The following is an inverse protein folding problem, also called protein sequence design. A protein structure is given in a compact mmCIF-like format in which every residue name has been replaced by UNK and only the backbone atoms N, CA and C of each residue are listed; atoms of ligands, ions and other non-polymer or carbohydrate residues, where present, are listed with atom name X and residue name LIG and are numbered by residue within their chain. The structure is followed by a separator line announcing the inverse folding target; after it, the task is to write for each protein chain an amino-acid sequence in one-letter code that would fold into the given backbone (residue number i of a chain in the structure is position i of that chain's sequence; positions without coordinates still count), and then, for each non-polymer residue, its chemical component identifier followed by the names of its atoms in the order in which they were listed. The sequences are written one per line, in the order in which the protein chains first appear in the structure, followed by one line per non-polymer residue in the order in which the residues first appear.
data_IF_034439509494
#
_entry.id   IF_034439509494
#
_cell.length_a   1.000
_cell.length_b   1.000
_cell.length_c   1.000
_cell.angle_alpha   90.00
_cell.angle_beta   90.00
_cell.angle_gamma   90.00
#
_symmetry.space_group_name_H-M   'P 1'
#
loop_
_entity.id
_entity.type
_entity.pdbx_description
1 polymer ?
#
# COMPACT_ATOMS: atom_id res chain seq x y z
N UNK A 1 -1.55 -0.08 -31.70
CA UNK A 1 -0.35 0.21 -31.12
C UNK A 1 0.40 -0.85 -31.08
N UNK A 2 1.79 -1.19 -31.77
CA UNK A 2 2.77 -1.82 -31.04
C UNK A 2 3.64 -1.85 -30.03
N UNK A 3 3.36 -2.42 -28.87
CA UNK A 3 3.92 -2.46 -27.53
C UNK A 3 4.08 -4.00 -27.07
N UNK A 4 5.13 -3.71 -25.94
CA UNK A 4 5.20 -5.43 -24.76
C UNK A 4 3.90 -5.21 -24.04
N UNK A 5 3.10 -6.32 -23.77
CA UNK A 5 2.01 -6.42 -23.26
C UNK A 5 2.16 -7.70 -22.26
N UNK A 6 1.70 -7.73 -20.99
CA UNK A 6 2.34 -8.55 -19.65
C UNK A 6 0.60 -9.04 -19.67
N UNK A 7 0.97 -10.03 -19.28
CA UNK A 7 -0.53 -11.43 -19.42
C UNK A 7 -0.57 -11.71 -18.35
N UNK A 8 -1.47 -11.56 -17.65
CA UNK A 8 -1.67 -12.19 -15.98
C UNK A 8 -2.72 -12.70 -15.79
N UNK A 9 -3.08 -14.01 -15.03
CA UNK A 9 -4.06 -14.36 -14.68
C UNK A 9 -5.45 -13.06 -13.79
N UNK A 10 -6.54 -12.88 -14.06
CA UNK A 10 -7.06 -12.25 -13.24
C UNK A 10 -7.93 -13.16 -11.63
N UNK A 11 -7.39 -12.28 -10.72
CA UNK A 11 -8.18 -12.63 -9.73
C UNK A 11 -9.41 -11.84 -8.71
N UNK A 12 -10.56 -12.95 -9.20
CA UNK A 12 -11.90 -12.31 -8.55
C UNK A 12 -11.61 -12.06 -7.26
N UNK A 13 -12.09 -10.35 -6.79
CA UNK A 13 -11.96 -10.55 -5.41
C UNK A 13 -11.86 -8.60 -5.18
N UNK A 14 -11.23 -8.15 -4.20
CA UNK A 14 -11.20 -6.98 -2.98
C UNK A 14 -9.72 -6.70 -4.40
N UNK A 15 -9.58 -5.52 -3.93
CA UNK A 15 -8.82 -5.29 -4.33
C UNK A 15 -7.76 -4.35 -2.21
N UNK A 16 -6.71 -4.23 -2.37
CA UNK A 16 -6.33 -3.21 -0.96
C UNK A 16 -4.92 -2.63 -1.71
N UNK A 17 -4.34 -1.58 -0.49
CA UNK A 17 -3.25 -1.15 -0.88
C UNK A 17 -2.68 -1.14 1.09
N UNK A 18 -1.46 -1.59 1.12
CA UNK A 18 -1.14 -1.16 2.12
C UNK A 18 0.28 -0.81 2.04
N UNK A 19 0.22 0.33 2.73
CA UNK A 19 1.52 1.37 3.04
C UNK A 19 2.00 0.92 4.52
N UNK A 20 3.96 0.66 3.94
CA UNK A 20 4.59 0.48 4.71
C UNK A 20 6.06 1.10 5.01
N UNK A 21 5.81 2.00 6.10
CA UNK A 21 6.93 2.72 6.27
C UNK A 21 8.61 2.40 7.25
N UNK A 22 9.13 2.72 7.17
CA UNK A 22 10.54 2.42 8.01
C UNK A 22 11.16 3.53 8.37
N UNK A 23 11.17 3.61 9.76
CA UNK A 23 11.59 4.64 10.97
C UNK A 23 12.17 4.19 12.22
N UNK A 24 13.40 4.24 12.24
CA UNK A 24 14.89 4.29 13.19
C UNK A 24 14.58 2.83 13.00
N UNK A 25 14.69 1.88 11.73
CA UNK A 25 14.91 0.61 11.50
C UNK A 25 13.73 -0.21 12.05
N UNK A 26 12.74 0.38 12.10
CA UNK A 26 11.62 -0.45 12.43
C UNK A 26 10.53 -0.43 11.35
N UNK A 27 10.33 -1.22 10.67
CA UNK A 27 9.41 -1.36 9.71
C UNK A 27 7.77 -1.65 10.19
N UNK A 28 7.21 -0.47 10.05
CA UNK A 28 5.50 0.07 10.21
C UNK A 28 4.88 -0.26 9.09
N UNK A 29 4.21 -1.05 9.07
CA UNK A 29 3.05 -2.00 8.15
C UNK A 29 1.49 -1.21 8.89
N UNK A 30 1.30 -0.35 7.63
CA UNK A 30 -0.07 0.29 8.36
C UNK A 30 -1.23 -1.05 8.12
N UNK A 31 -2.49 -0.18 8.69
CA UNK A 31 -3.34 -1.12 8.28
C UNK A 31 -3.58 -1.12 7.08
N UNK A 32 -4.25 -2.33 5.94
CA UNK A 32 -4.90 -2.61 4.83
C UNK A 32 -5.72 -1.87 4.52
N UNK A 33 -5.88 -1.18 3.52
CA UNK A 33 -6.40 -0.19 2.74
C UNK A 33 -7.23 -0.59 1.97
N UNK A 34 -8.47 -0.81 1.65
CA UNK A 34 -9.86 -1.54 0.71
C UNK A 34 -9.93 -0.44 -0.58
N UNK A 35 -10.04 -0.25 -1.86
CA UNK A 35 -10.45 0.17 -2.57
C UNK A 35 -11.96 -0.23 -3.18
N UNK A 36 -12.75 1.02 -2.79
CA UNK A 36 -14.54 0.86 -3.66
C UNK A 36 -14.08 1.46 -4.78
N UNK A 37 -14.35 -0.24 -5.64
CA UNK A 37 -13.81 0.40 -7.52
C UNK A 37 -15.31 0.95 -7.70
N UNK A 38 -16.43 1.18 -6.59
CA UNK A 38 -17.67 1.79 -7.85
C UNK A 38 -18.59 1.07 -9.07
N UNK A 39 -18.45 -0.37 -8.41
CA UNK A 39 -18.72 -1.22 -9.34
C UNK A 39 -17.78 -1.52 -10.85
N UNK A 40 -16.96 -1.43 -10.77
CA UNK A 40 -15.86 -1.96 -11.40
C UNK A 40 -15.09 -2.84 -11.24
N UNK A 41 -14.44 -3.93 -11.75
CA UNK A 41 -13.65 -4.76 -11.46
C UNK A 41 -11.88 -4.93 -11.11
N UNK A 42 -11.62 -3.83 -11.82
CA UNK A 42 -10.15 -3.39 -11.70
C UNK A 42 -9.92 -1.71 -11.70
N UNK A 43 -8.99 -1.30 -10.89
CA UNK A 43 -8.34 0.09 -10.64
C UNK A 43 -7.80 0.51 -12.07
N UNK A 44 -8.58 1.18 -13.35
CA UNK A 44 -7.71 1.04 -14.42
C UNK A 44 -7.40 2.50 -14.53
N UNK A 45 -6.70 3.04 -15.54
CA UNK A 45 -5.67 4.25 -15.45
C UNK A 45 -6.88 5.17 -15.64
N UNK A 46 -8.12 5.26 -16.19
CA UNK A 46 -9.08 6.30 -15.95
C UNK A 46 -9.60 6.53 -15.03
N UNK A 47 -10.30 5.54 -14.32
CA UNK A 47 -10.58 5.33 -12.62
C UNK A 47 -9.92 6.12 -11.68
N UNK A 48 -8.52 5.83 -12.00
CA UNK A 48 -7.13 6.23 -11.24
C UNK A 48 -7.47 7.81 -11.61
N UNK A 49 -6.85 8.43 -12.82
CA UNK A 49 -6.85 9.77 -13.11
C UNK A 49 -8.13 10.54 -12.67
N UNK A 50 -9.12 10.22 -12.66
CA UNK A 50 -10.59 10.63 -12.21
C UNK A 50 -10.63 10.43 -11.22
N UNK A 51 -10.52 9.98 -9.65
CA UNK A 51 -10.51 9.81 -8.43
C UNK A 51 -11.79 9.01 -8.75
N UNK A 52 -12.75 8.31 -9.60
CA UNK A 52 -13.42 8.01 -9.67
C UNK A 52 -13.66 6.49 -8.82
N UNK A 53 -12.91 6.36 -7.05
CA UNK A 53 -13.34 5.44 -6.40
C UNK A 53 -13.14 5.81 -4.88
N UNK A 54 -12.98 5.16 -3.78
CA UNK A 54 -13.26 5.34 -3.00
C UNK A 54 -11.96 4.29 -2.19
N UNK A 55 -11.92 4.43 -0.55
CA UNK A 55 -11.27 4.09 0.30
C UNK A 55 -12.05 3.40 1.50
N UNK A 56 -11.81 2.33 2.16
CA UNK A 56 -12.14 1.63 3.51
C UNK A 56 -11.36 0.99 3.79
N UNK A 57 -11.71 0.84 5.63
CA UNK A 57 -10.66 0.40 6.26
C UNK A 57 -11.13 -1.47 6.01
N UNK A 58 -9.78 -2.16 5.19
CA UNK A 58 -10.20 -3.35 5.05
C UNK A 58 -10.54 -4.59 5.93
N UNK A 59 -10.47 -4.16 7.23
CA UNK A 59 -10.88 -5.25 8.95
C UNK A 59 -12.69 -5.01 8.58
N UNK A 60 -13.04 -4.09 7.53
CA UNK A 60 -14.74 -3.74 7.89
C UNK A 60 -15.11 -4.96 6.68
N UNK A 61 -14.33 -5.92 5.75
CA UNK A 61 -14.81 -7.03 4.92
C UNK A 61 -13.80 -8.20 4.92
N UNK A 62 -12.77 -8.15 5.37
CA UNK A 62 -12.39 -9.41 5.76
C UNK A 62 -11.83 -9.52 7.40
N UNK A 63 -11.88 -11.01 6.96
CA UNK A 63 -10.90 -11.61 8.55
C UNK A 63 -9.77 -11.66 9.09
N UNK A 64 -9.71 -11.31 10.22
CA UNK A 64 -8.57 -11.40 11.33
C UNK A 64 -7.45 -12.36 10.14
N UNK A 65 -7.45 -13.06 10.13
CA UNK A 65 -6.63 -14.23 9.84
C UNK A 65 -6.06 -13.48 8.14
N UNK A 66 -6.62 -12.97 7.02
CA UNK A 66 -6.64 -12.60 6.18
C UNK A 66 -6.37 -11.24 6.36
N UNK A 67 -6.00 -10.12 7.25
CA UNK A 67 -5.48 -9.19 7.47
C UNK A 67 -4.03 -8.96 8.24
N UNK A 68 -4.21 -10.56 8.77
CA UNK A 68 -2.48 -10.63 9.63
C UNK A 68 -1.97 -11.16 8.21
N UNK A 69 -2.72 -12.10 7.61
CA UNK A 69 -1.21 -12.78 6.01
C UNK A 69 -0.84 -11.62 5.40
N UNK A 70 -2.02 -10.49 4.97
CA UNK A 70 -1.85 -9.27 4.20
C UNK A 70 -0.21 -8.30 4.66
N UNK A 71 -0.43 -8.09 6.25
CA UNK A 71 0.86 -6.87 6.77
C UNK A 71 1.80 -7.88 6.85
N UNK A 72 1.66 -9.43 6.94
CA UNK A 72 3.03 -10.10 6.82
C UNK A 72 3.61 -10.43 5.48
N UNK A 73 2.82 -10.32 4.55
CA UNK A 73 3.35 -9.87 3.05
C UNK A 73 3.65 -8.87 2.87
N UNK A 74 3.15 -7.93 3.38
CA UNK A 74 3.60 -6.64 2.98
C UNK A 74 4.91 -6.28 3.48
N UNK A 75 5.38 -6.85 4.71
CA UNK A 75 6.62 -6.68 5.55
C UNK A 75 7.75 -7.27 4.85
N UNK A 76 7.03 -8.66 4.50
CA UNK A 76 8.38 -9.84 4.05
C UNK A 76 8.65 -8.62 2.42
N UNK A 77 7.63 -8.66 1.37
CA UNK A 77 8.00 -7.87 0.44
C UNK A 77 8.82 -6.79 0.35
N UNK A 78 8.70 -5.43 1.64
CA UNK A 78 9.01 -4.71 1.91
C UNK A 78 10.61 -5.04 2.09
N UNK A 79 11.18 -5.88 2.98
CA UNK A 79 12.36 -6.65 3.10
C UNK A 79 12.86 -7.38 1.83
N UNK A 80 12.67 -8.21 1.39
CA UNK A 80 12.91 -8.98 0.46
C UNK A 80 13.28 -7.48 -0.86
N UNK A 81 13.06 -6.77 -1.26
CA UNK A 81 13.06 -6.00 -1.91
C UNK A 81 13.72 -4.55 -1.42
N UNK A 82 14.68 -4.97 -0.06
CA UNK A 82 15.33 -3.62 0.29
C UNK A 82 14.92 -2.12 0.03
N UNK A 83 13.18 -2.66 0.31
CA UNK A 83 12.71 -0.69 0.46
C UNK A 83 13.24 -0.56 1.35
N UNK A 84 13.27 1.19 1.40
CA UNK A 84 13.75 1.95 2.22
C UNK A 84 12.73 3.21 2.46
N UNK A 85 12.88 3.75 3.52
CA UNK A 85 11.84 5.33 3.98
C UNK A 85 10.03 4.85 3.73
N UNK A 86 9.74 4.49 2.96
CA UNK A 86 8.34 4.23 2.53
C UNK A 86 8.42 3.67 1.33
N UNK A 87 7.01 3.08 1.55
CA UNK A 87 6.60 1.94 -0.13
C UNK A 87 5.19 1.80 0.30
N UNK A 88 4.32 0.84 -0.61
CA UNK A 88 3.11 0.70 -0.72
C UNK A 88 3.21 -0.79 -1.47
N UNK A 89 2.58 -1.86 -0.83
CA UNK A 89 2.24 -3.25 -1.90
C UNK A 89 1.10 -3.67 -1.57
N UNK A 90 0.67 -3.50 -2.86
CA UNK A 90 -0.62 -3.87 -3.38
C UNK A 90 -1.28 -5.45 -3.43
N UNK A 91 -2.50 -5.59 -2.99
CA UNK A 91 -3.04 -7.13 -3.22
C UNK A 91 -4.07 -6.85 -3.80
N UNK A 92 -4.50 -8.25 -4.50
CA UNK A 92 -6.01 -8.82 -4.94
C UNK A 92 -6.46 -9.36 -3.92
N UNK A 93 -7.82 -10.05 -2.87
CA UNK A 93 -7.88 -10.97 -2.57
C UNK A 93 -8.83 -11.70 -2.98
N UNK A 94 -9.10 -13.02 -3.37
CA UNK A 94 -10.33 -13.51 -3.88
C UNK A 94 -11.43 -14.11 -2.81
N UNK A 95 -11.97 -14.95 -3.19
CA UNK A 95 -13.50 -15.24 -2.31
C UNK A 95 -13.26 -15.82 -1.33
N UNK A 96 -12.02 -16.34 -0.98
CA UNK A 96 -11.52 -17.45 -0.36
C UNK A 96 -10.55 -16.87 1.02
N UNK A 97 -10.33 -15.72 0.60
CA UNK A 97 -9.56 -14.52 1.62
C UNK A 97 -8.10 -14.34 1.41
N UNK A 98 -7.58 -15.48 0.30
CA UNK A 98 -6.17 -15.49 -0.02
C UNK A 98 -5.68 -14.48 -1.11
N UNK A 99 -4.55 -13.95 -0.45
CA UNK A 99 -3.93 -12.31 -0.97
C UNK A 99 -2.87 -12.74 -1.92
N UNK A 100 -2.89 -11.73 -2.56
CA UNK A 100 -2.49 -12.02 -3.69
C UNK A 100 -1.30 -10.58 -4.02
N UNK A 101 -0.45 -10.58 -3.98
CA UNK A 101 0.73 -9.30 -4.16
C UNK A 101 0.43 -8.97 -6.30
N UNK A 102 0.01 -7.98 -6.71
CA UNK A 102 0.00 -7.50 -8.32
C UNK A 102 0.75 -6.65 -8.24
N UNK A 103 0.84 -5.38 -7.42
CA UNK A 103 1.60 -4.23 -7.75
C UNK A 103 2.64 -4.03 -6.47
N UNK A 104 3.50 -2.73 -6.83
CA UNK A 104 4.63 -2.85 -5.39
C UNK A 104 5.48 -1.44 -5.59
N UNK A 105 4.60 -0.27 -5.49
CA UNK A 105 4.73 0.85 -5.17
C UNK A 105 6.24 1.47 -4.21
N UNK A 106 7.48 1.87 -5.13
CA UNK A 106 8.71 2.16 -4.37
C UNK A 106 8.28 4.24 -4.37
N UNK A 107 7.71 4.55 -4.79
CA UNK A 107 7.02 6.29 -4.93
C UNK A 107 5.95 6.23 -4.50
N UNK A 108 4.69 5.40 -3.74
CA UNK A 108 3.37 5.79 -3.80
C UNK A 108 3.17 7.19 -3.53
N UNK A 109 1.87 7.45 -4.39
CA UNK A 109 1.25 8.74 -4.28
C UNK A 109 0.71 9.04 -2.50
N UNK A 110 1.12 10.39 -2.28
CA UNK A 110 0.85 11.10 -1.23
C UNK A 110 0.02 11.62 -1.27
N UNK A 111 -0.83 11.97 -2.34
CA UNK A 111 -1.97 13.22 -2.19
C UNK A 111 -3.23 12.86 -1.14
N UNK A 112 -3.98 14.08 -0.96
CA UNK A 112 -5.12 13.50 -0.32
C UNK A 112 -5.57 12.97 -0.71
N UNK A 113 -6.07 12.24 -1.93
CA UNK A 113 -6.71 11.23 -2.26
C UNK A 113 -6.06 9.92 -2.33
N UNK A 114 -4.98 9.72 -1.63
CA UNK A 114 -4.37 8.11 -1.13
C UNK A 114 -4.83 7.33 -0.59
N UNK A 115 -4.52 6.22 -0.48
CA UNK A 115 -4.70 5.01 0.81
C UNK A 115 -3.67 5.66 1.92
N UNK A 116 -2.83 6.10 1.96
CA UNK A 116 -1.54 6.69 2.72
C UNK A 116 -1.95 7.88 3.77
N UNK A 117 -3.09 8.76 2.75
CA UNK A 117 -3.64 9.93 3.67
C UNK A 117 -4.85 9.29 4.55
N UNK A 118 -5.88 8.51 3.29
CA UNK A 118 -6.69 8.21 4.31
C UNK A 118 -6.34 6.92 5.47
N UNK A 119 -5.50 6.28 5.63
CA UNK A 119 -5.02 5.49 6.97
C UNK A 119 -4.15 6.50 7.82
N UNK A 120 -3.58 7.28 7.24
CA UNK A 120 -3.18 8.43 8.41
C UNK A 120 -4.34 8.88 9.19
N UNK A 121 -5.24 9.67 8.17
CA UNK A 121 -6.31 10.08 9.05
C UNK A 121 -7.32 8.91 10.04
N UNK A 122 -7.34 8.09 9.51
CA UNK A 122 -8.01 7.06 10.61
C UNK A 122 -7.69 6.86 11.71
N UNK A 123 -5.87 6.91 11.60
CA UNK A 123 -5.32 6.78 12.93
C UNK A 123 -5.30 8.27 13.71
N UNK A 124 -5.61 8.89 13.47
CA UNK A 124 -6.09 10.13 13.86
C UNK A 124 -4.71 10.91 13.70
N UNK A 125 -3.88 10.79 12.63
CA UNK A 125 -3.03 11.60 11.98
C UNK A 125 -3.49 12.93 11.20
N UNK A 126 -2.43 13.79 11.33
CA UNK A 126 -2.20 14.76 10.26
C UNK A 126 -2.23 14.77 8.89
N UNK A 127 -2.44 15.09 7.55
CA UNK A 127 -1.90 14.98 6.66
C UNK A 127 -0.42 15.01 6.54
N UNK A 128 -0.20 16.62 7.09
CA UNK A 128 1.60 16.90 7.08
C UNK A 128 2.34 15.98 7.94
N UNK A 129 1.78 14.70 8.53
CA UNK A 129 2.51 13.64 9.37
C UNK A 129 2.98 13.01 8.68
N UNK A 130 2.32 12.57 7.44
CA UNK A 130 2.98 11.69 6.19
C UNK A 130 4.60 12.03 6.23
N UNK A 131 4.39 13.47 5.88
CA UNK A 131 5.81 13.75 5.40
C UNK A 131 6.68 14.48 6.35
N UNK A 132 6.35 14.25 7.68
CA UNK A 132 7.43 14.06 8.92
C UNK A 132 7.72 12.62 8.74
N UNK A 133 7.06 11.73 8.93
CA UNK A 133 6.96 10.22 8.57
C UNK A 133 8.18 10.25 7.57
N UNK A 134 8.08 10.43 6.48
CA UNK A 134 9.25 10.08 5.39
C UNK A 134 10.65 10.97 5.47
N UNK A 135 10.53 11.87 6.07
CA UNK A 135 11.95 13.10 6.44
C UNK A 135 12.56 11.88 8.10
N UNK A 136 11.42 12.10 8.67
CA UNK A 136 12.28 11.18 9.65
C UNK A 136 13.12 9.90 9.67
N UNK A 137 12.32 9.07 8.71
CA UNK A 137 13.28 8.18 8.12
C UNK A 137 14.29 7.80 7.20
N UNK A 138 14.45 9.05 6.49
CA UNK A 138 15.06 9.42 5.36
C UNK A 138 16.83 9.80 5.94
N UNK A 139 16.31 10.78 7.11
CA UNK A 139 17.58 11.55 7.63
C UNK A 139 18.22 10.63 8.39
N UNK A 140 17.45 9.17 8.76
CA UNK A 140 17.97 7.81 10.05
C UNK A 140 18.69 7.30 8.97
N UNK A 141 18.14 6.79 8.07
CA UNK A 141 18.90 6.31 6.87
C UNK A 141 20.52 6.96 6.67
N UNK A 142 20.13 8.00 6.12
CA UNK A 142 21.38 9.13 6.25
C UNK A 142 22.51 8.74 6.47
N UNK A 143 22.21 8.98 7.98
CA UNK A 143 22.95 8.59 9.64
C UNK A 143 23.96 7.61 9.64
N UNK A 144 23.26 6.33 8.67
CA UNK A 144 23.83 5.28 8.70
C UNK A 144 24.95 4.87 7.85
N UNK A 145 24.58 5.44 6.32
CA UNK A 145 25.75 5.31 5.57
C UNK A 145 27.08 6.65 5.60
N UNK A 146 26.30 7.35 6.38
CA UNK A 146 28.09 8.22 6.89
C UNK A 146 28.83 6.99 7.97
N UNK A 147 28.32 6.00 8.45
CA UNK A 147 29.26 5.64 9.51
C UNK A 147 29.78 4.39 9.31
N UNK A 148 29.31 3.90 7.61
CA UNK A 148 30.22 2.73 6.79
C UNK A 148 31.09 3.31 5.51
#
# INVERSE_FOLDING_TARGET
KSGNYIIQSYIEGEECEVPVFKINDVIHVLPPVGIDLKGKQILDEDTSEKYNYGFYLLEDTQSNDTITRIMQYAKRTFELLQMDVYGRVDFRIDKDGNPYVFDISTTPYTTLHSSISFVFDKLGYSYPDIYKAIIIGAIHKNHQNDKN
#
